data_IF_569256515092
#
_entry.id   IF_569256515092
#
_cell.length_a   1.000
_cell.length_b   1.000
_cell.length_c   1.000
_cell.angle_alpha   90.00
_cell.angle_beta   90.00
_cell.angle_gamma   90.00
#
_symmetry.space_group_name_H-M   'P 1'
#
loop_
_entity.id
_entity.type
_entity.pdbx_description
1 polymer ?
#
# COMPACT_ATOMS: atom_id res chain seq x y z
N UNK A 1 -29.50 -12.05 0.00
CA UNK A 1 -28.67 -10.85 -0.29
C UNK A 1 -28.50 -10.09 0.95
N UNK A 2 -27.17 -9.36 1.16
CA UNK A 2 -26.82 -8.42 2.14
C UNK A 2 -27.78 -7.22 2.32
N UNK A 3 -27.95 -6.44 3.58
CA UNK A 3 -28.47 -5.07 3.44
C UNK A 3 -27.74 -4.39 2.62
N UNK A 4 -26.42 -4.23 3.01
CA UNK A 4 -25.50 -3.48 2.43
C UNK A 4 -24.60 -4.61 1.47
N UNK A 5 -24.21 -4.00 0.35
CA UNK A 5 -23.75 -4.70 -0.90
C UNK A 5 -22.47 -3.13 -1.17
N UNK A 6 -21.24 -3.88 -0.99
CA UNK A 6 -19.80 -2.85 -1.35
C UNK A 6 -19.32 -3.85 -2.54
N UNK A 7 -19.18 -3.16 -4.08
CA UNK A 7 -18.42 -3.15 -4.69
C UNK A 7 -17.26 -2.16 -4.81
N UNK A 8 -16.12 -2.83 -4.96
CA UNK A 8 -15.10 -2.22 -4.92
C UNK A 8 -13.89 -1.93 -5.61
N UNK A 9 -13.79 -1.09 -6.29
CA UNK A 9 -12.83 -0.72 -7.54
C UNK A 9 -13.12 -1.47 -9.30
N UNK A 10 -14.56 -0.76 -9.00
CA UNK A 10 -15.70 -1.36 -10.42
C UNK A 10 -15.76 -2.96 -10.73
N UNK A 11 -15.26 -3.64 -9.39
CA UNK A 11 -15.91 -4.95 -9.36
C UNK A 11 -16.68 -5.71 -9.85
N UNK A 12 -16.70 -6.01 -10.86
CA UNK A 12 -18.40 -6.29 -11.13
C UNK A 12 -19.26 -7.52 -10.52
N UNK A 13 -20.14 -6.94 -10.16
CA UNK A 13 -21.05 -8.46 -9.17
C UNK A 13 -21.92 -9.87 -10.13
N UNK A 14 -21.59 -10.73 -9.78
CA UNK A 14 -22.37 -11.82 -10.80
C UNK A 14 -24.07 -11.65 -11.17
N UNK A 15 -24.34 -11.69 -12.58
CA UNK A 15 -25.61 -10.86 -12.51
C UNK A 15 -26.74 -12.10 -11.60
N UNK A 16 -26.49 -13.09 -11.44
CA UNK A 16 -27.34 -13.89 -10.51
C UNK A 16 -27.87 -13.47 -9.15
N UNK A 17 -26.46 -12.42 -8.63
CA UNK A 17 -26.52 -11.78 -7.27
C UNK A 17 -27.22 -10.38 -7.45
N UNK A 18 -26.97 -9.46 -8.13
CA UNK A 18 -27.33 -8.16 -8.61
C UNK A 18 -29.15 -8.59 -9.21
N UNK A 19 -29.72 -9.51 -9.51
CA UNK A 19 -31.25 -9.80 -9.75
C UNK A 19 -31.63 -10.52 -8.60
N UNK A 20 -31.01 -10.68 -7.64
CA UNK A 20 -31.85 -10.77 -6.16
C UNK A 20 -32.09 -9.83 -5.27
N UNK A 21 -31.09 -8.53 -5.28
CA UNK A 21 -30.93 -7.86 -4.62
C UNK A 21 -31.96 -6.56 -5.13
N UNK A 22 -32.74 -6.68 -5.46
CA UNK A 22 -34.19 -5.46 -5.49
C UNK A 22 -35.41 -6.13 -4.31
N UNK A 23 -35.92 -7.45 -3.99
CA UNK A 23 -36.18 -8.03 -3.68
C UNK A 23 -35.69 -7.96 -2.20
N UNK A 24 -34.34 -8.06 -1.59
CA UNK A 24 -34.12 -7.66 -0.40
C UNK A 24 -33.59 -6.05 -0.09
N UNK A 25 -33.99 -5.39 -1.12
CA UNK A 25 -33.94 -3.60 -0.62
C UNK A 25 -32.34 -3.23 -0.06
N UNK A 26 -31.22 -3.80 -1.21
CA UNK A 26 -29.97 -3.96 -0.69
C UNK A 26 -29.64 -2.90 -0.98
N UNK A 27 -28.99 -2.29 -0.28
CA UNK A 27 -27.87 -0.44 -1.07
C UNK A 27 -26.62 -1.02 -1.60
N UNK A 28 -26.23 -0.32 -2.12
CA UNK A 28 -25.46 -0.84 -3.46
C UNK A 28 -24.58 -0.09 -3.24
N UNK A 29 -23.11 -0.14 -2.94
CA UNK A 29 -22.47 0.99 -2.73
C UNK A 29 -21.02 0.66 -3.74
N UNK A 30 -20.62 1.57 -4.49
CA UNK A 30 -19.16 1.17 -5.30
C UNK A 30 -18.29 1.69 -4.91
N UNK A 31 -17.38 1.24 -4.31
CA UNK A 31 -16.02 1.88 -3.64
C UNK A 31 -14.94 2.30 -4.73
N UNK A 32 -15.00 3.27 -4.68
CA UNK A 32 -13.56 3.69 -5.56
C UNK A 32 -12.32 4.05 -4.98
N UNK A 33 -11.19 4.26 -5.95
CA UNK A 33 -9.77 4.54 -4.98
C UNK A 33 -10.05 5.65 -4.53
N UNK A 34 -8.83 6.31 -3.26
CA UNK A 34 -8.49 7.26 -3.48
C UNK A 34 -8.21 8.47 -4.52
N UNK A 35 -8.36 9.21 -4.24
CA UNK A 35 -8.08 10.31 -5.23
C UNK A 35 -8.23 11.76 -5.02
N UNK A 36 -7.36 13.01 -5.43
CA UNK A 36 -7.15 13.92 -5.14
C UNK A 36 -7.16 14.94 -6.71
N UNK A 37 -8.47 14.25 -7.27
CA UNK A 37 -8.60 14.72 -8.54
C UNK A 37 -9.80 15.87 -8.28
N UNK A 38 -10.02 16.94 -9.08
CA UNK A 38 -10.90 18.08 -8.90
C UNK A 38 -12.57 17.11 -8.63
N UNK A 39 -12.75 16.86 -10.08
CA UNK A 39 -13.72 16.16 -10.51
C UNK A 39 -14.50 14.65 -9.60
N UNK A 40 -13.84 14.29 -8.52
CA UNK A 40 -14.24 13.34 -7.26
C UNK A 40 -15.52 13.70 -6.74
N UNK A 41 -15.41 15.15 -6.42
CA UNK A 41 -16.61 15.86 -5.73
C UNK A 41 -17.73 16.00 -6.20
N UNK A 42 -17.63 16.24 -7.49
CA UNK A 42 -19.14 15.76 -8.02
C UNK A 42 -19.53 14.32 -8.49
N UNK A 43 -18.68 13.65 -8.09
CA UNK A 43 -19.07 12.02 -8.36
C UNK A 43 -19.36 11.64 -7.02
N UNK A 44 -18.98 12.01 -6.57
CA UNK A 44 -19.18 11.44 -4.61
C UNK A 44 -20.78 10.69 -4.54
N UNK A 45 -21.11 10.49 -4.12
CA UNK A 45 -22.57 9.97 -3.50
C UNK A 45 -23.71 10.10 -4.53
N UNK A 46 -23.21 9.74 -6.00
CA UNK A 46 -24.26 9.94 -6.98
C UNK A 46 -24.50 8.97 -7.61
N UNK A 47 -26.38 9.21 -7.83
CA UNK A 47 -26.70 7.47 -7.89
C UNK A 47 -26.34 7.07 -9.31
N UNK A 48 -26.58 6.06 -9.42
CA UNK A 48 -26.02 4.96 -10.97
C UNK A 48 -27.31 4.45 -11.26
N UNK A 49 -28.53 4.62 -11.64
CA UNK A 49 -29.90 3.34 -11.49
C UNK A 49 -29.32 2.31 -12.68
N UNK A 50 -29.56 0.69 -12.16
CA UNK A 50 -29.55 -0.16 -13.25
C UNK A 50 -30.47 0.28 -14.07
N UNK A 51 -29.94 -0.05 -15.50
CA UNK A 51 -30.60 -0.28 -16.86
C UNK A 51 -31.82 -0.84 -16.98
N UNK A 52 -32.29 -1.56 -15.93
CA UNK A 52 -33.59 -2.91 -16.12
C UNK A 52 -33.96 -3.39 -14.49
N UNK A 53 -33.12 -2.83 -13.53
CA UNK A 53 -33.37 -3.24 -12.12
C UNK A 53 -33.66 -2.36 -11.24
N UNK A 54 -34.71 -2.63 -10.41
CA UNK A 54 -35.29 -1.40 -9.75
C UNK A 54 -34.29 -1.29 -8.45
N UNK A 55 -32.79 -1.25 -9.04
CA UNK A 55 -31.50 -1.01 -8.23
C UNK A 55 -30.94 0.05 -8.07
N UNK A 56 -30.46 0.82 -7.80
CA UNK A 56 -29.48 2.28 -7.82
C UNK A 56 -27.66 1.88 -7.21
N UNK A 57 -27.05 2.13 -7.86
CA UNK A 57 -25.86 2.20 -7.05
C UNK A 57 -25.45 3.05 -7.23
N UNK A 58 -24.54 3.52 -5.56
CA UNK A 58 -23.89 4.72 -5.28
C UNK A 58 -22.31 4.69 -5.29
N UNK A 59 -22.26 5.75 -6.06
CA UNK A 59 -20.35 6.08 -5.90
C UNK A 59 -20.00 6.24 -4.51
N UNK A 60 -18.77 5.90 -4.65
CA UNK A 60 -18.31 6.58 -2.69
C UNK A 60 -16.76 6.74 -3.41
N UNK A 61 -16.60 7.95 -3.09
CA UNK A 61 -15.12 8.09 -3.88
C UNK A 61 -14.23 8.75 -2.19
N UNK A 62 -13.25 8.21 -1.61
CA UNK A 62 -12.52 8.81 -1.13
C UNK A 62 -11.66 9.80 -1.65
N UNK A 63 -11.23 10.54 -0.70
CA UNK A 63 -10.74 12.44 -1.12
C UNK A 63 -10.33 12.81 -0.08
N UNK A 64 -10.16 13.80 -0.15
CA UNK A 64 -9.05 15.08 0.59
C UNK A 64 -10.02 16.14 0.49
N UNK A 65 -11.11 16.50 0.50
CA UNK A 65 -11.76 17.65 0.20
C UNK A 65 -13.36 16.86 1.03
N UNK A 66 -14.05 18.03 1.39
CA UNK A 66 -15.23 17.94 2.81
C UNK A 66 -16.34 17.51 1.61
N UNK A 67 -16.46 17.50 0.64
CA UNK A 67 -17.14 17.19 0.02
C UNK A 67 -17.29 15.58 -0.71
N UNK A 68 -16.19 14.74 -0.33
CA UNK A 68 -15.68 13.51 -0.66
C UNK A 68 -15.96 12.61 0.65
N UNK A 69 -15.51 11.12 0.34
CA UNK A 69 -16.33 10.26 1.34
C UNK A 69 -15.03 10.36 2.46
N UNK A 70 -14.21 10.99 2.08
CA UNK A 70 -12.46 11.67 3.17
C UNK A 70 -11.63 10.56 3.16
N UNK A 71 -10.72 9.80 4.12
CA UNK A 71 -10.11 9.04 4.31
C UNK A 71 -10.46 7.62 5.00
N UNK A 72 -10.20 6.59 4.59
CA UNK A 72 -10.89 5.50 4.99
C UNK A 72 -9.83 4.89 6.10
N UNK A 73 -9.57 4.98 6.97
CA UNK A 73 -8.65 4.80 8.06
C UNK A 73 -9.41 3.66 9.25
N UNK A 74 -8.87 3.27 9.97
CA UNK A 74 -8.85 2.64 11.39
C UNK A 74 -9.06 4.15 11.89
N UNK A 75 -9.28 3.92 13.43
CA UNK A 75 -10.01 5.08 13.95
C UNK A 75 -8.80 4.68 15.43
N UNK A 76 -7.51 3.99 15.21
CA UNK A 76 -6.53 4.37 16.11
C UNK A 76 -5.00 4.59 15.39
N UNK A 77 -5.48 4.39 13.99
CA UNK A 77 -4.31 4.47 12.96
C UNK A 77 -3.17 5.70 13.43
N UNK A 78 -4.01 7.28 13.57
CA UNK A 78 -3.09 7.93 14.10
C UNK A 78 -2.12 8.12 15.32
N UNK A 79 -2.93 7.32 16.53
CA UNK A 79 -2.62 7.18 17.68
C UNK A 79 -1.36 6.02 17.35
N UNK A 80 -1.25 5.03 16.69
CA UNK A 80 -0.25 4.32 16.49
C UNK A 80 1.23 4.90 15.63
N UNK A 81 0.58 5.33 14.83
CA UNK A 81 2.16 5.97 14.04
C UNK A 81 2.47 6.83 15.25
N UNK A 82 1.73 7.39 16.02
CA UNK A 82 2.72 8.91 16.75
C UNK A 82 3.41 8.03 18.12
N UNK A 83 2.55 7.04 18.51
CA UNK A 83 3.61 6.21 19.50
C UNK A 83 4.67 5.57 18.78
N UNK A 84 4.32 4.58 17.75
CA UNK A 84 5.91 4.19 17.09
C UNK A 84 6.69 5.33 17.07
N UNK A 85 6.42 6.62 16.29
CA UNK A 85 7.74 7.15 15.58
C UNK A 85 8.27 8.06 17.09
N UNK A 86 7.13 8.46 18.03
CA UNK A 86 7.62 8.28 19.27
C UNK A 86 8.58 7.90 20.51
N UNK A 87 9.07 5.97 19.69
CA UNK A 87 9.50 5.06 20.57
C UNK A 87 10.45 5.13 19.97
N UNK A 88 11.86 4.97 19.99
CA UNK A 88 12.92 4.25 19.42
C UNK A 88 13.13 3.12 19.93
N UNK A 89 12.26 2.31 21.22
CA UNK A 89 12.34 0.74 21.51
C UNK A 89 11.48 -0.24 20.54
N UNK A 90 9.82 0.87 20.20
CA UNK A 90 9.13 0.19 19.34
C UNK A 90 9.59 0.05 17.94
N UNK A 91 10.73 0.92 17.52
CA UNK A 91 11.18 0.84 15.86
C UNK A 91 12.30 0.19 15.92
N UNK A 92 13.36 -0.11 17.29
CA UNK A 92 14.05 -0.88 17.32
C UNK A 92 13.37 -2.40 17.12
N UNK A 93 12.54 -2.96 18.11
CA UNK A 93 11.95 -3.61 18.19
C UNK A 93 11.32 -4.80 16.57
N UNK A 94 10.32 -3.32 16.12
CA UNK A 94 10.30 -3.95 14.63
C UNK A 94 11.15 -4.14 13.56
N UNK A 95 12.12 -2.91 13.41
CA UNK A 95 13.14 -3.81 12.92
C UNK A 95 13.89 -4.86 13.18
N UNK A 96 14.42 -5.34 14.21
CA UNK A 96 14.83 -6.67 14.63
C UNK A 96 13.69 -7.48 14.19
N UNK A 97 12.15 -7.52 14.66
CA UNK A 97 11.60 -8.33 13.71
C UNK A 97 11.66 -8.69 12.36
N UNK A 98 12.34 -7.94 11.63
CA UNK A 98 12.47 -7.69 9.96
C UNK A 98 13.73 -8.55 10.26
N UNK A 99 14.49 -8.06 10.74
CA UNK A 99 15.65 -8.63 10.85
C UNK A 99 16.88 -7.84 9.85
N UNK A 100 16.19 -6.81 9.85
CA UNK A 100 17.00 -5.51 9.52
C UNK A 100 18.16 -4.87 10.20
N UNK A 101 17.60 -4.21 11.31
CA UNK A 101 18.30 -3.17 12.17
C UNK A 101 19.03 -4.30 13.65
N UNK A 102 19.89 -4.39 14.45
CA UNK A 102 20.07 -4.56 15.60
C UNK A 102 20.59 -3.66 16.50
N UNK A 103 20.56 -2.40 16.38
CA UNK A 103 20.89 -0.92 17.28
C UNK A 103 20.47 0.24 16.47
N UNK A 104 19.80 0.81 17.70
CA UNK A 104 19.47 2.67 16.97
C UNK A 104 20.16 3.24 16.40
N UNK A 105 21.30 3.00 16.49
CA UNK A 105 22.30 3.94 15.33
C UNK A 105 22.71 3.50 14.06
N UNK A 106 22.42 1.89 14.00
CA UNK A 106 21.68 1.75 12.60
C UNK A 106 20.64 2.19 11.73
N UNK A 107 19.81 2.30 12.62
CA UNK A 107 18.10 3.17 12.25
C UNK A 107 18.63 4.64 11.95
N UNK A 108 19.40 5.52 12.45
CA UNK A 108 19.72 6.72 12.12
C UNK A 108 20.50 6.83 11.53
N UNK A 109 21.50 5.66 11.17
CA UNK A 109 22.81 6.47 10.03
C UNK A 109 21.94 6.24 8.67
N UNK A 110 21.68 5.63 8.04
CA UNK A 110 20.96 5.39 7.06
C UNK A 110 19.76 5.89 6.55
N UNK A 111 20.15 6.10 4.82
CA UNK A 111 18.67 6.31 4.09
C UNK A 111 18.09 5.18 4.02
N UNK A 112 16.35 4.86 4.46
CA UNK A 112 16.02 4.12 4.52
C UNK A 112 14.61 4.40 3.15
N UNK A 113 14.36 3.55 2.19
CA UNK A 113 13.81 3.65 0.87
C UNK A 113 12.80 2.54 1.21
N UNK A 114 11.34 2.52 1.21
CA UNK A 114 10.59 1.29 0.73
C UNK A 114 10.29 1.35 -1.08
N UNK A 115 10.88 -0.11 -1.42
CA UNK A 115 10.75 0.22 -3.20
C UNK A 115 10.06 -1.06 -3.29
N UNK A 116 8.54 -0.44 -3.94
CA UNK A 116 7.28 -0.89 -4.31
C UNK A 116 7.07 -0.23 -5.99
N UNK A 117 7.29 -1.30 -6.87
CA UNK A 117 7.75 -0.87 -8.24
C UNK A 117 6.98 -2.35 -9.10
N UNK A 118 6.62 -1.51 -10.34
CA UNK A 118 5.76 -2.61 -11.55
C UNK A 118 7.13 -3.13 -11.74
N UNK A 119 6.46 -4.43 -12.73
CA UNK A 119 7.51 -4.97 -13.63
C UNK A 119 8.64 -4.19 -14.73
N UNK A 120 7.71 -2.55 -14.85
CA UNK A 120 8.26 -2.02 -15.56
C UNK A 120 9.18 -1.04 -15.51
N UNK A 121 9.19 -1.24 -14.39
CA UNK A 121 9.72 0.09 -13.89
C UNK A 121 11.93 -0.19 -13.56
N UNK A 122 12.03 0.88 -14.38
CA UNK A 122 13.91 1.21 -14.27
C UNK A 122 14.65 1.40 -13.37
N UNK A 123 14.61 -0.02 -12.52
CA UNK A 123 15.33 0.02 -11.41
C UNK A 123 16.93 0.33 -11.24
N UNK A 124 17.58 0.00 -12.03
CA UNK A 124 18.93 0.05 -12.59
C UNK A 124 19.48 1.50 -12.48
N UNK A 125 18.78 2.34 -13.13
CA UNK A 125 18.88 3.98 -13.16
C UNK A 125 18.84 4.49 -11.52
N UNK A 126 17.91 4.01 -10.68
CA UNK A 126 17.85 4.09 -9.01
C UNK A 126 18.88 3.23 -8.81
N UNK A 127 18.98 2.53 -8.85
CA UNK A 127 20.57 1.88 -8.28
C UNK A 127 21.89 2.53 -7.90
N UNK A 128 22.34 2.87 -9.48
CA UNK A 128 23.22 3.57 -9.76
C UNK A 128 23.53 5.26 -9.02
N UNK A 129 21.88 6.03 -8.91
CA UNK A 129 22.05 7.07 -7.86
C UNK A 129 21.61 6.63 -7.09
N UNK A 130 21.42 5.87 -5.95
CA UNK A 130 21.69 5.70 -4.85
C UNK A 130 23.40 5.22 -4.40
N UNK A 131 24.15 4.35 -5.50
CA UNK A 131 25.45 4.55 -5.47
C UNK A 131 25.86 5.33 -5.31
N UNK A 132 25.51 6.52 -5.99
CA UNK A 132 26.47 7.95 -5.80
C UNK A 132 25.89 8.68 -4.54
N UNK A 133 25.42 7.88 -3.65
CA UNK A 133 24.96 9.05 -2.37
C UNK A 133 26.11 8.39 -1.36
N UNK A 134 26.54 9.26 -0.61
CA UNK A 134 28.34 9.36 0.35
C UNK A 134 26.68 8.59 1.71
N UNK A 135 26.23 7.70 1.84
CA UNK A 135 26.05 7.44 3.07
C UNK A 135 24.65 5.69 2.83
N UNK A 136 24.88 5.07 3.90
CA UNK A 136 24.31 3.91 3.82
C UNK A 136 22.83 3.65 3.57
N UNK A 137 22.57 3.05 2.11
CA UNK A 137 21.22 3.18 2.15
C UNK A 137 20.35 1.98 2.25
N UNK A 138 19.10 1.40 2.87
CA UNK A 138 18.73 0.51 3.08
C UNK A 138 17.80 0.74 2.18
N UNK A 139 17.65 -0.67 1.30
CA UNK A 139 16.53 -0.76 0.29
C UNK A 139 15.52 -1.57 0.82
N UNK A 140 14.42 -1.42 1.27
CA UNK A 140 13.28 -2.54 1.68
C UNK A 140 12.46 -3.05 0.56
N UNK A 141 12.63 -3.96 0.58
CA UNK A 141 11.67 -4.92 -0.99
C UNK A 141 10.80 -6.19 -0.60
N UNK A 142 9.01 -5.24 -1.01
CA UNK A 142 8.57 -6.22 -0.90
C UNK A 142 8.48 -7.99 -1.41
N UNK A 143 8.26 -9.59 -0.86
CA UNK A 143 8.29 -10.59 -1.17
C UNK A 143 7.30 -10.25 -2.33
N UNK A 144 7.47 -9.46 -3.38
CA UNK A 144 6.22 -10.06 -4.23
C UNK A 144 6.28 -9.53 -5.53
N UNK A 145 6.22 -8.78 -6.88
CA UNK A 145 6.32 -8.90 -7.74
C UNK A 145 7.77 -7.75 -8.14
N UNK A 146 7.76 -7.41 -6.55
CA UNK A 146 9.11 -6.04 -7.32
C UNK A 146 10.37 -7.12 -7.02
N UNK A 147 9.98 -8.43 -6.58
CA UNK A 147 11.39 -9.19 -6.32
C UNK A 147 11.75 -9.46 -7.82
N UNK A 148 10.44 -9.63 -8.52
CA UNK A 148 10.74 -10.26 -10.05
C UNK A 148 11.03 -9.27 -11.25
N UNK A 149 10.93 -8.32 -11.24
CA UNK A 149 11.50 -7.12 -11.43
C UNK A 149 13.08 -6.21 -11.23
N UNK A 150 13.46 -6.97 -10.34
CA UNK A 150 15.20 -6.52 -9.70
C UNK A 150 16.13 -7.99 -10.18
N UNK A 151 15.10 -9.03 -10.38
CA UNK A 151 15.90 -10.02 -10.40
C UNK A 151 17.40 -10.26 -11.05
N UNK A 152 17.18 -9.53 -12.35
CA UNK A 152 18.65 -8.99 -13.48
C UNK A 152 19.90 -8.17 -12.73
N UNK A 153 19.23 -6.93 -11.72
CA UNK A 153 20.18 -6.17 -11.11
C UNK A 153 20.80 -7.21 -9.74
N UNK A 154 20.06 -7.95 -8.76
CA UNK A 154 20.76 -8.67 -7.96
C UNK A 154 21.72 -9.56 -8.46
N UNK A 155 22.31 -10.20 -9.37
CA UNK A 155 23.26 -10.94 -9.99
C UNK A 155 24.65 -9.70 -8.92
N UNK A 156 24.66 -8.23 -9.80
CA UNK A 156 25.89 -7.67 -8.73
C UNK A 156 25.60 -7.12 -7.69
N UNK A 157 25.12 -8.04 -6.99
CA UNK A 157 24.74 -7.93 -5.57
C UNK A 157 25.17 -9.05 -4.49
N UNK A 158 25.65 -8.82 -3.56
CA UNK A 158 26.47 -9.65 -2.61
C UNK A 158 25.51 -10.77 -1.86
N UNK A 159 25.06 -11.49 -1.72
CA UNK A 159 24.35 -12.47 -0.84
C UNK A 159 24.90 -12.46 1.03
N UNK A 160 24.50 -11.73 1.78
CA UNK A 160 24.56 -11.25 3.24
C UNK A 160 23.78 -12.40 4.02
N UNK A 161 22.66 -12.82 3.94
CA UNK A 161 21.70 -13.90 4.29
C UNK A 161 20.65 -13.90 3.20
N UNK A 162 19.74 -15.14 3.46
CA UNK A 162 18.51 -15.60 2.83
C UNK A 162 17.52 -14.18 2.55
N UNK A 163 17.55 -13.15 3.55
CA UNK A 163 17.00 -12.25 3.56
C UNK A 163 17.63 -10.70 3.34
N UNK A 164 18.73 -10.50 2.96
CA UNK A 164 19.67 -9.53 2.86
C UNK A 164 20.76 -9.62 1.84
N UNK A 165 20.41 -8.74 0.59
CA UNK A 165 21.67 -8.62 -0.19
C UNK A 165 22.91 -7.35 0.32
N UNK A 166 24.02 -6.68 -0.37
CA UNK A 166 24.51 -5.70 -0.51
C UNK A 166 25.49 -5.29 -2.12
N UNK A 167 25.37 -4.25 -1.92
CA UNK A 167 26.52 -3.34 -3.26
C UNK A 167 26.61 -2.42 -3.18
N UNK A 168 27.68 -2.08 -3.15
CA UNK A 168 28.89 -0.68 -2.50
C UNK A 168 28.09 -0.30 -0.50
N UNK A 169 27.39 1.07 -0.83
CA UNK A 169 26.65 1.35 0.09
C UNK A 169 25.19 0.84 0.05
N UNK A 170 24.52 0.11 -0.67
CA UNK A 170 23.09 -0.41 -0.70
C UNK A 170 23.23 -1.59 0.26
N UNK A 171 22.12 -1.91 1.01
CA UNK A 171 21.90 -3.11 1.69
C UNK A 171 20.74 -2.93 1.11
N UNK A 172 19.98 -4.02 0.61
CA UNK A 172 18.65 -4.73 0.31
C UNK A 172 18.01 -5.86 1.48
N UNK A 173 17.18 -5.48 1.86
CA UNK A 173 16.09 -6.09 2.75
C UNK A 173 15.13 -6.74 2.01
N UNK A 174 14.66 -8.04 2.01
CA UNK A 174 13.60 -8.79 1.59
C UNK A 174 12.71 -8.97 2.51
N UNK A 175 11.48 -8.07 2.66
CA UNK A 175 10.46 -8.65 3.09
C UNK A 175 9.71 -9.10 3.79
N UNK A 176 9.67 -9.98 4.46
CA UNK A 176 7.88 -11.21 5.00
C UNK A 176 7.10 -10.29 4.37
N UNK A 177 6.09 -10.86 3.86
CA UNK A 177 4.47 -10.48 4.06
C UNK A 177 4.31 -10.18 4.78
N UNK A 178 3.81 -8.94 5.16
CA UNK A 178 2.90 -8.42 6.28
C UNK A 178 1.76 -7.58 6.25
N UNK A 179 1.39 -7.41 7.18
CA UNK A 179 -0.48 -6.81 7.11
C UNK A 179 -0.16 -5.09 6.91
N UNK A 180 -0.72 -4.48 6.25
CA UNK A 180 -1.24 -3.21 5.95
C UNK A 180 -0.21 -1.93 6.96
N UNK A 181 -0.79 -2.60 8.39
CA UNK A 181 -0.45 -1.52 9.20
C UNK A 181 1.46 -1.71 9.81
N UNK A 182 1.71 -2.53 9.53
CA UNK A 182 3.33 -3.58 9.46
C UNK A 182 3.99 -2.47 8.63
N UNK A 183 3.41 -2.14 7.29
CA UNK A 183 3.83 -2.07 6.39
C UNK A 183 4.20 -0.41 6.18
N UNK A 184 3.02 -0.02 6.90
CA UNK A 184 3.04 2.06 7.08
C UNK A 184 3.97 2.24 7.70
N UNK A 185 4.48 1.12 8.67
CA UNK A 185 5.68 1.76 10.14
C UNK A 185 6.79 1.81 9.39
#
# INVERSE_FOLDING_TARGET
PATVVIGAFACELPDTYIQLMPASQSVWVNLEYLSAEDWVSDYHAKPSPHPSLAITKHFYFPGFKSDTGGLIRESNLIKARDNFVGSETEQLVFWQKLGAFNEISEIKNSIKISLFCYPQANIQYLILALMSVNKPVDLFVPADSTIKSINEILIDFEVINAKMMRRANITMHFLPFSCQAEYDH
#
